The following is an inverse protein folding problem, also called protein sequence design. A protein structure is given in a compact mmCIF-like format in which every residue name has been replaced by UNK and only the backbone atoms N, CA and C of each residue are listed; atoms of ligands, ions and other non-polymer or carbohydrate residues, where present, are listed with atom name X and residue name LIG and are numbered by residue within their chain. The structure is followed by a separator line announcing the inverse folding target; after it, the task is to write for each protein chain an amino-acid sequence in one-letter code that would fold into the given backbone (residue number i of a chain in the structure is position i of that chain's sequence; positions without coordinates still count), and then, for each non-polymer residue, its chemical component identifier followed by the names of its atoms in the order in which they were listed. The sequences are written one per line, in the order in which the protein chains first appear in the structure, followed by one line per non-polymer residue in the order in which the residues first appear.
data_IF_154327057435
#
_entry.id   IF_154327057435
#
_cell.length_a   1.000
_cell.length_b   1.000
_cell.length_c   1.000
_cell.angle_alpha   90.00
_cell.angle_beta   90.00
_cell.angle_gamma   90.00
#
_symmetry.space_group_name_H-M   'P 1'
#
loop_
_entity.id
_entity.type
_entity.pdbx_description
1 polymer ?
#
# COMPACT_ATOMS: atom_id res chain seq x y z
N UNK A 1 -33.58 -63.84 -24.94
CA UNK A 1 -33.25 -62.92 -23.89
C UNK A 1 -32.59 -61.70 -24.33
N UNK A 2 -33.54 -60.49 -24.44
CA UNK A 2 -32.66 -58.99 -24.94
C UNK A 2 -32.85 -58.39 -23.85
N UNK A 3 -32.31 -57.52 -23.17
CA UNK A 3 -32.31 -56.20 -22.29
C UNK A 3 -31.80 -54.88 -22.69
N UNK A 4 -32.87 -54.23 -22.68
CA UNK A 4 -32.41 -52.93 -23.15
C UNK A 4 -31.30 -51.91 -22.22
N UNK A 5 -30.18 -51.06 -22.93
CA UNK A 5 -30.48 -49.81 -22.81
C UNK A 5 -30.13 -49.17 -20.44
N UNK A 6 -29.24 -48.40 -20.95
CA UNK A 6 -29.34 -47.03 -20.81
C UNK A 6 -27.85 -46.42 -20.76
N UNK A 7 -27.34 -45.54 -21.68
CA UNK A 7 -26.41 -44.61 -21.22
C UNK A 7 -27.09 -43.03 -20.50
N UNK A 8 -26.54 -42.86 -19.49
CA UNK A 8 -26.60 -42.34 -18.70
C UNK A 8 -25.52 -40.89 -18.90
N UNK A 9 -26.49 -39.65 -19.28
CA UNK A 9 -25.70 -38.20 -19.58
C UNK A 9 -25.85 -37.63 -18.37
N UNK A 10 -24.46 -37.14 -17.65
CA UNK A 10 -24.41 -36.68 -16.70
C UNK A 10 -24.07 -35.27 -17.14
N UNK A 11 -24.83 -34.34 -17.15
CA UNK A 11 -24.79 -32.76 -17.46
C UNK A 11 -23.98 -32.34 -15.90
N UNK A 12 -22.86 -31.54 -16.32
CA UNK A 12 -22.06 -30.93 -14.86
C UNK A 12 -22.98 -29.68 -15.38
N UNK A 13 -23.78 -28.98 -13.73
CA UNK A 13 -23.85 -27.97 -14.26
C UNK A 13 -22.42 -27.03 -12.97
N UNK A 14 -21.71 -26.24 -14.36
CA UNK A 14 -20.33 -25.64 -13.85
C UNK A 14 -21.07 -24.24 -13.32
N UNK A 15 -20.45 -24.30 -11.69
CA UNK A 15 -21.73 -23.16 -11.23
C UNK A 15 -19.91 -22.07 -11.04
N UNK A 16 -20.25 -21.08 -12.01
CA UNK A 16 -19.34 -19.36 -12.94
C UNK A 16 -19.59 -19.02 -10.94
N UNK A 17 -18.96 -18.83 -9.74
CA UNK A 17 -19.03 -18.07 -8.82
C UNK A 17 -18.22 -16.83 -9.83
N UNK A 18 -18.85 -16.01 -10.53
CA UNK A 18 -18.00 -14.52 -10.99
C UNK A 18 -18.93 -13.52 -9.51
N UNK A 19 -17.98 -13.13 -9.03
CA UNK A 19 -17.94 -11.97 -7.70
C UNK A 19 -18.92 -10.83 -8.52
N UNK A 20 -20.10 -10.94 -8.31
CA UNK A 20 -20.75 -9.41 -8.39
C UNK A 20 -20.29 -8.41 -7.43
N UNK A 21 -19.64 -7.38 -7.60
CA UNK A 21 -19.60 -6.06 -6.98
C UNK A 21 -21.21 -5.24 -6.93
N UNK A 22 -21.32 -5.36 -5.73
CA UNK A 22 -22.91 -4.72 -5.58
C UNK A 22 -22.38 -2.62 -5.75
N UNK A 23 -23.61 -2.22 -6.48
CA UNK A 23 -23.20 -0.84 -6.56
C UNK A 23 -23.30 -0.43 -5.41
N UNK A 24 -23.70 -0.60 -4.16
CA UNK A 24 -23.29 -0.03 -3.39
C UNK A 24 -22.30 -0.03 -2.65
N UNK A 25 -21.27 -1.24 -2.48
CA UNK A 25 -20.17 -0.81 -2.27
C UNK A 25 -18.98 0.15 -3.13
N UNK A 26 -19.09 0.12 -4.24
CA UNK A 26 -18.68 0.61 -5.58
C UNK A 26 -18.61 2.42 -4.98
N UNK A 27 -20.46 2.70 -4.17
CA UNK A 27 -20.56 3.93 -3.78
C UNK A 27 -20.19 3.90 -2.72
N UNK A 28 -19.92 3.52 -1.88
CA UNK A 28 -19.13 3.46 -0.38
C UNK A 28 -17.63 3.86 -0.34
N UNK A 29 -16.89 3.14 -1.44
CA UNK A 29 -15.62 3.15 -1.76
C UNK A 29 -15.00 4.85 -2.30
N UNK A 30 -16.07 5.06 -3.50
CA UNK A 30 -15.86 6.18 -4.17
C UNK A 30 -16.14 7.29 -3.24
N UNK A 31 -17.36 7.31 -2.28
CA UNK A 31 -17.33 8.21 -1.05
C UNK A 31 -16.28 8.67 0.02
N UNK A 32 -15.70 7.25 0.26
CA UNK A 32 -14.47 7.23 1.33
C UNK A 32 -13.00 7.54 0.34
N UNK A 33 -12.79 7.23 -0.85
CA UNK A 33 -11.65 7.87 -1.73
C UNK A 33 -12.04 9.75 -1.20
N UNK A 34 -13.60 10.22 -1.72
CA UNK A 34 -13.36 11.61 -1.83
C UNK A 34 -12.78 12.47 -0.30
N UNK A 35 -13.70 11.61 0.85
CA UNK A 35 -13.25 12.12 1.88
C UNK A 35 -11.54 12.09 2.47
N UNK A 36 -10.95 10.94 2.21
CA UNK A 36 -9.39 10.79 2.37
C UNK A 36 -8.62 11.95 0.97
N UNK A 37 -9.59 12.23 0.36
CA UNK A 37 -8.70 13.59 -0.86
C UNK A 37 -9.21 14.56 -0.28
N UNK A 38 -10.18 14.80 0.04
CA UNK A 38 -10.96 16.09 0.45
C UNK A 38 -9.55 16.49 2.09
N UNK A 39 -9.51 14.96 2.74
CA UNK A 39 -8.58 15.51 4.03
C UNK A 39 -7.12 15.49 3.67
N UNK A 40 -6.51 15.03 2.71
CA UNK A 40 -4.70 14.63 2.48
C UNK A 40 -4.68 16.19 1.01
N UNK A 41 -5.27 16.27 -0.13
CA UNK A 41 -5.07 17.22 -0.91
C UNK A 41 -4.12 18.64 -0.53
N UNK A 42 -4.22 18.99 1.03
CA UNK A 42 -3.48 20.54 1.45
C UNK A 42 -1.79 19.47 1.40
N UNK A 43 -1.55 18.33 1.38
CA UNK A 43 -0.21 17.74 1.35
C UNK A 43 0.19 17.66 -0.15
N UNK A 44 -0.56 18.35 -1.38
CA UNK A 44 0.12 18.39 -2.75
C UNK A 44 0.94 19.61 -2.26
N UNK A 45 1.30 20.54 -1.24
CA UNK A 45 2.25 21.42 -0.94
C UNK A 45 2.88 20.44 0.02
N UNK A 46 4.28 20.20 -0.08
CA UNK A 46 5.18 18.87 1.00
C UNK A 46 5.29 20.11 2.21
N UNK A 47 5.66 21.24 1.75
CA UNK A 47 5.60 21.71 3.71
C UNK A 47 5.08 21.75 4.23
N UNK A 48 3.34 21.85 3.71
CA UNK A 48 2.36 21.30 4.59
C UNK A 48 2.20 20.13 5.44
N UNK A 49 3.23 19.19 4.85
CA UNK A 49 3.33 17.72 5.41
C UNK A 49 4.64 18.05 6.41
N UNK A 50 5.43 18.50 6.16
CA UNK A 50 6.97 18.71 7.08
C UNK A 50 6.46 19.45 8.21
N UNK A 51 5.34 20.79 8.09
CA UNK A 51 5.19 21.74 8.98
C UNK A 51 3.93 20.98 9.99
N UNK A 52 3.08 19.86 9.55
CA UNK A 52 2.41 18.94 10.02
C UNK A 52 3.10 17.54 11.29
N UNK A 53 4.53 17.84 10.86
CA UNK A 53 5.00 16.35 10.93
C UNK A 53 5.31 15.28 10.62
N UNK A 54 5.36 15.43 9.34
CA UNK A 54 5.28 13.68 8.62
C UNK A 54 7.09 14.59 8.53
N UNK A 55 7.80 13.26 8.28
CA UNK A 55 9.43 13.26 7.93
C UNK A 55 9.57 12.24 6.82
N UNK A 56 11.03 12.94 6.14
CA UNK A 56 11.31 12.17 5.04
C UNK A 56 12.21 11.15 6.01
N UNK A 57 12.18 9.71 6.72
CA UNK A 57 13.01 9.00 7.12
C UNK A 57 14.47 8.96 6.23
N UNK A 58 15.53 8.52 6.83
CA UNK A 58 16.84 8.24 5.90
C UNK A 58 16.68 7.04 5.50
N UNK A 59 17.18 6.54 4.18
CA UNK A 59 18.03 7.86 3.55
C UNK A 59 17.62 8.86 2.85
N UNK A 60 16.17 8.64 2.85
CA UNK A 60 15.22 9.84 2.02
C UNK A 60 15.17 9.53 0.43
N UNK A 61 15.60 8.79 0.08
CA UNK A 61 15.94 8.36 -1.69
C UNK A 61 14.67 8.34 -2.07
N UNK A 62 14.17 8.00 -3.57
CA UNK A 62 12.79 7.79 -4.27
C UNK A 62 13.23 5.94 -4.57
N UNK A 63 12.17 5.25 -3.78
CA UNK A 63 12.11 3.68 -4.16
C UNK A 63 11.52 3.45 -5.25
N UNK A 64 12.02 2.64 -6.14
CA UNK A 64 11.94 2.46 -7.71
C UNK A 64 11.90 0.82 -7.45
N UNK A 65 11.29 0.15 -8.10
CA UNK A 65 10.58 -1.60 -8.20
C UNK A 65 12.42 -2.29 -8.54
N UNK A 66 13.18 -1.32 -9.14
CA UNK A 66 14.59 -2.82 -9.19
C UNK A 66 15.42 -1.88 -8.14
N UNK A 67 15.58 -1.23 -7.52
CA UNK A 67 16.50 -0.86 -5.99
C UNK A 67 15.51 -2.06 -4.89
N UNK A 68 14.40 -2.22 -5.68
CA UNK A 68 13.78 -3.45 -4.87
C UNK A 68 13.98 -4.76 -4.82
N UNK A 69 14.97 -5.10 -5.66
CA UNK A 69 15.59 -6.33 -6.94
C UNK A 69 13.83 -6.42 -7.80
N UNK A 70 13.27 -6.00 -7.76
CA UNK A 70 12.02 -6.34 -8.42
C UNK A 70 11.99 -6.11 -10.14
N UNK A 71 11.45 -6.27 -10.83
CA UNK A 71 11.29 -6.30 -12.44
C UNK A 71 11.12 -4.40 -12.74
N UNK A 72 12.11 -3.70 -12.91
CA UNK A 72 11.98 -2.41 -13.44
C UNK A 72 10.17 -2.21 -14.17
N UNK A 73 9.97 -2.41 -15.08
CA UNK A 73 8.82 -2.88 -15.35
C UNK A 73 7.84 -2.37 -14.60
N UNK A 74 7.36 -2.06 -13.22
CA UNK A 74 6.40 -2.00 -12.18
C UNK A 74 6.80 -0.78 -11.92
N UNK A 75 7.41 0.08 -12.48
CA UNK A 75 7.77 1.41 -11.96
C UNK A 75 8.71 1.98 -10.47
N UNK A 76 7.93 3.09 -9.87
CA UNK A 76 8.30 2.67 -8.66
C UNK A 76 6.98 3.03 -7.33
N UNK A 77 7.86 3.36 -5.84
CA UNK A 77 6.74 3.66 -5.36
C UNK A 77 6.70 4.77 -4.62
N UNK A 78 8.19 5.62 -5.21
CA UNK A 78 8.31 7.37 -4.68
C UNK A 78 8.94 7.35 -3.61
N UNK A 79 8.66 8.88 -2.73
CA UNK A 79 9.64 9.62 -1.81
C UNK A 79 8.36 9.11 -0.83
N UNK A 80 8.83 8.32 0.46
CA UNK A 80 7.65 8.15 1.70
C UNK A 80 7.72 8.95 2.91
N UNK A 81 6.94 10.36 3.06
CA UNK A 81 7.01 11.27 3.96
C UNK A 81 6.14 10.07 4.88
N UNK A 82 6.69 9.84 6.51
CA UNK A 82 6.53 9.15 7.31
C UNK A 82 5.45 10.42 8.94
N UNK A 83 4.90 9.70 9.59
CA UNK A 83 4.34 10.33 10.36
C UNK A 83 4.84 9.66 12.05
N UNK A 84 5.99 10.18 12.56
CA UNK A 84 6.17 8.92 13.69
C UNK A 84 5.61 9.22 14.56
N UNK A 85 5.00 10.67 15.25
CA UNK A 85 3.71 9.74 16.08
C UNK A 85 2.67 8.56 15.87
N UNK A 86 1.80 8.90 14.29
CA UNK A 86 1.21 8.09 14.03
C UNK A 86 1.58 6.27 14.16
N UNK A 87 2.32 6.61 13.62
CA UNK A 87 3.24 5.17 13.78
C UNK A 87 3.87 4.57 15.22
N UNK A 88 4.00 5.58 15.89
CA UNK A 88 4.29 5.27 17.17
C UNK A 88 5.18 5.03 17.65
N UNK A 89 6.79 5.57 16.99
CA UNK A 89 7.55 4.79 17.02
C UNK A 89 8.76 5.23 18.19
N UNK A 90 9.12 3.90 18.57
CA UNK A 90 9.65 3.38 19.76
C UNK A 90 10.85 3.11 19.78
N UNK A 91 11.81 2.76 18.61
CA UNK A 91 13.17 2.37 18.25
C UNK A 91 13.48 2.84 16.72
N UNK A 92 14.66 2.73 16.86
CA UNK A 92 15.34 3.58 15.12
C UNK A 92 16.46 2.86 14.94
N UNK A 93 16.88 1.72 15.91
CA UNK A 93 17.83 1.08 15.92
C UNK A 93 17.85 -0.22 16.49
N UNK A 94 18.35 -1.63 15.86
CA UNK A 94 18.80 -1.64 14.52
C UNK A 94 18.19 -1.37 13.59
N UNK A 95 16.83 -1.76 13.93
CA UNK A 95 15.44 -1.41 12.65
C UNK A 95 14.59 -0.58 13.61
N UNK A 96 13.53 0.96 12.78
CA UNK A 96 12.77 1.23 13.17
C UNK A 96 11.55 0.06 13.64
N UNK A 97 10.68 0.70 14.48
CA UNK A 97 10.05 -0.28 15.58
C UNK A 97 8.69 0.45 16.15
N UNK A 98 7.30 0.77 16.27
CA UNK A 98 6.76 1.71 16.47
C UNK A 98 5.73 0.38 16.85
N UNK A 99 4.41 1.19 17.84
CA UNK A 99 3.16 0.88 17.94
C UNK A 99 1.84 0.90 17.68
N UNK A 100 2.67 2.16 16.57
CA UNK A 100 1.11 2.76 15.73
C UNK A 100 0.41 1.52 15.15
N UNK A 101 -1.17 1.41 15.11
CA UNK A 101 -1.86 0.61 14.56
C UNK A 101 -3.07 1.28 13.87
N UNK A 102 -2.56 2.93 13.37
CA UNK A 102 -3.50 3.20 12.38
C UNK A 102 -3.87 2.99 11.15
N UNK A 103 -5.04 2.95 10.79
CA UNK A 103 -5.60 2.18 9.58
C UNK A 103 -6.46 3.57 8.97
N UNK A 104 -6.64 4.47 9.43
CA UNK A 104 -7.54 5.79 8.83
C UNK A 104 -6.59 6.46 8.02
N UNK A 105 -7.19 6.80 6.92
CA UNK A 105 -6.58 7.12 5.73
C UNK A 105 -6.85 8.58 5.05
N UNK A 106 -7.83 9.44 6.21
CA UNK A 106 -7.81 10.63 6.57
C UNK A 106 -6.82 11.20 6.99
N UNK A 107 -6.07 10.45 8.04
CA UNK A 107 -4.63 10.97 8.70
C UNK A 107 -3.94 9.64 8.34
N UNK A 108 -2.78 9.57 6.81
CA UNK A 108 -2.06 8.62 7.25
C UNK A 108 -0.77 8.37 7.54
N UNK A 109 -0.47 7.55 7.70
CA UNK A 109 0.60 7.33 8.35
C UNK A 109 1.64 7.91 7.43
N UNK A 110 1.55 7.78 5.95
CA UNK A 110 2.88 7.93 5.11
C UNK A 110 2.17 8.45 4.08
N UNK A 111 2.83 10.21 3.29
CA UNK A 111 2.44 10.70 2.33
C UNK A 111 3.44 10.23 1.27
N UNK A 112 3.17 9.65 -0.25
CA UNK A 112 4.15 9.36 -1.23
C UNK A 112 4.19 10.19 -2.60
N UNK A 113 5.43 10.66 -2.48
CA UNK A 113 5.75 11.92 -3.30
C UNK A 113 6.75 11.13 -4.29
N UNK A 114 6.41 11.61 -5.83
CA UNK A 114 7.03 11.67 -6.98
C UNK A 114 7.85 12.74 -6.94
N UNK A 115 9.45 12.57 -7.28
CA UNK A 115 10.39 13.27 -7.28
C UNK A 115 9.97 13.74 -9.10
N UNK A 116 9.91 15.25 -8.83
CA UNK A 116 9.56 16.18 -10.09
C UNK A 116 11.40 17.06 -10.08
N UNK A 117 11.30 17.66 -11.54
CA UNK A 117 12.53 18.58 -11.92
C UNK A 117 12.71 19.60 -10.83
N UNK A 118 13.73 20.07 -10.59
CA UNK A 118 14.10 20.89 -9.65
C UNK A 118 13.80 21.05 -8.57
N UNK A 119 13.96 19.44 -7.97
CA UNK A 119 13.44 19.29 -6.17
C UNK A 119 11.95 19.74 -6.15
N UNK A 120 11.49 19.60 -7.27
CA UNK A 120 9.57 19.93 -6.98
C UNK A 120 9.60 18.14 -6.03
N UNK A 121 8.21 18.15 -5.85
CA UNK A 121 7.49 17.24 -5.27
C UNK A 121 6.32 17.16 -5.42
N UNK A 122 5.91 16.08 -6.37
CA UNK A 122 4.28 16.07 -6.28
C UNK A 122 3.50 15.08 -5.44
N UNK A 123 2.70 14.96 -4.82
CA UNK A 123 1.74 14.04 -3.91
C UNK A 123 1.04 12.89 -4.75
N UNK A 124 1.37 11.77 -4.82
CA UNK A 124 1.21 10.53 -5.91
C UNK A 124 0.11 9.70 -5.16
N UNK A 125 0.43 9.31 -3.70
CA UNK A 125 -1.08 8.54 -3.00
C UNK A 125 -0.64 8.79 -1.77
N UNK A 126 -1.68 8.20 -0.60
CA UNK A 126 -1.05 8.02 0.43
C UNK A 126 -1.01 7.05 1.21
N UNK A 127 -0.34 6.27 2.17
CA UNK A 127 -0.47 4.89 2.45
C UNK A 127 -0.81 5.02 4.24
N UNK A 128 -0.76 3.44 4.28
CA UNK A 128 -0.93 3.60 6.05
C UNK A 128 0.27 2.23 6.01
N UNK A 129 0.81 2.42 7.19
CA UNK A 129 2.12 1.13 7.59
C UNK A 129 1.56 1.20 8.88
N UNK A 130 1.15 -0.22 9.37
CA UNK A 130 1.25 -0.78 10.62
C UNK A 130 2.12 -2.01 11.24
N UNK A 131 2.71 -2.17 11.91
CA UNK A 131 3.75 -2.62 12.93
C UNK A 131 2.82 -4.05 12.88
N UNK A 132 3.85 -4.85 12.56
CA UNK A 132 3.01 -6.40 12.53
C UNK A 132 2.57 -6.55 13.81
N UNK A 133 3.68 -6.84 14.68
CA UNK A 133 3.65 -7.20 16.32
C UNK A 133 2.86 -6.19 16.97
N UNK A 134 2.84 -5.08 16.68
CA UNK A 134 1.87 -3.89 17.28
C UNK A 134 0.41 -4.34 17.59
N UNK A 135 0.05 -4.73 15.94
CA UNK A 135 -1.46 -5.08 15.65
C UNK A 135 -1.72 -6.36 16.08
N UNK A 136 -1.02 -7.82 16.36
CA UNK A 136 -1.08 -8.43 16.48
C UNK A 136 -1.40 -8.42 18.53
N UNK A 137 -0.36 -7.80 19.24
CA UNK A 137 -0.53 -7.15 20.17
C UNK A 137 -1.88 -6.61 21.01
N UNK A 138 -2.38 -5.79 19.91
CA UNK A 138 -3.63 -5.17 20.36
C UNK A 138 -5.31 -6.17 19.99
N UNK A 139 -4.86 -7.58 19.56
CA UNK A 139 -5.45 -8.45 19.66
C UNK A 139 -6.05 -8.78 17.96
N UNK A 140 -5.89 -8.36 17.00
CA UNK A 140 -5.66 -8.68 15.69
C UNK A 140 -5.58 -9.77 15.56
N UNK A 141 -6.64 -10.75 14.64
CA UNK A 141 -5.82 -12.33 14.11
C UNK A 141 -5.58 -11.95 12.64
N UNK A 142 -6.42 -11.28 11.86
CA UNK A 142 -5.57 -11.38 10.52
C UNK A 142 -5.33 -10.16 9.97
N UNK A 143 -4.75 -10.27 9.18
CA UNK A 143 -3.47 -8.14 8.60
C UNK A 143 -5.13 -7.37 8.35
N UNK A 144 -4.78 -6.00 8.99
CA UNK A 144 -5.19 -4.69 8.21
C UNK A 144 -5.99 -4.98 6.91
N UNK A 145 -7.07 -4.80 6.84
CA UNK A 145 -7.47 -4.12 5.57
C UNK A 145 -8.56 -3.06 5.24
N UNK A 146 -8.77 -2.74 3.79
CA UNK A 146 -9.18 -1.28 3.52
C UNK A 146 -10.15 -1.36 2.60
N UNK A 147 -11.27 -1.75 3.35
CA UNK A 147 -12.81 -2.56 2.01
C UNK A 147 -12.79 -3.39 1.08
N UNK A 148 -11.96 -4.30 1.91
CA UNK A 148 -11.53 -5.88 1.37
C UNK A 148 -10.55 -5.86 0.56
N UNK A 149 -9.72 -4.91 0.92
CA UNK A 149 -7.89 -4.75 -0.08
C UNK A 149 -7.05 -5.29 0.97
N UNK A 150 -6.37 -6.54 1.41
CA UNK A 150 -5.69 -6.38 2.50
C UNK A 150 -4.58 -5.62 2.53
N UNK A 151 -3.86 -5.37 3.82
CA UNK A 151 -2.50 -4.84 3.67
C UNK A 151 -1.64 -5.96 3.29
N UNK A 152 -0.16 -5.64 2.08
CA UNK A 152 0.53 -6.56 2.02
C UNK A 152 1.38 -6.47 3.40
N UNK A 153 2.16 -7.74 3.62
CA UNK A 153 2.91 -7.98 4.58
C UNK A 153 4.00 -7.76 4.02
N UNK A 154 5.05 -6.88 4.25
CA UNK A 154 6.49 -6.57 4.41
C UNK A 154 7.33 -7.06 5.58
N UNK A 155 8.51 -7.84 5.22
CA UNK A 155 9.35 -8.74 5.84
C UNK A 155 10.69 -8.09 5.02
N UNK A 156 11.79 -8.39 5.97
CA UNK A 156 13.10 -7.99 5.36
C UNK A 156 13.93 -9.55 4.77
N UNK A 157 14.25 -10.08 4.15
CA UNK A 157 14.54 -11.50 3.81
C UNK A 157 16.31 -11.45 3.86
N UNK A 158 16.72 -11.81 5.14
CA UNK A 158 18.15 -11.67 5.49
C UNK A 158 18.82 -12.41 4.25
N UNK A 159 18.08 -13.14 3.12
CA UNK A 159 19.00 -13.83 1.90
C UNK A 159 19.69 -12.92 1.30
N UNK A 160 18.76 -11.98 0.93
CA UNK A 160 18.61 -10.86 -0.33
C UNK A 160 19.31 -9.73 -0.23
N UNK A 161 19.83 -9.27 -1.87
CA UNK A 161 20.77 -7.95 -1.42
C UNK A 161 20.55 -6.42 -0.72
N UNK A 162 18.76 -6.52 -0.73
CA UNK A 162 17.88 -5.86 -0.90
C UNK A 162 16.91 -5.88 0.93
N UNK A 163 17.23 -4.70 1.45
CA UNK A 163 15.75 -4.73 3.04
C UNK A 163 14.40 -4.27 2.62
N UNK A 164 13.72 -5.49 2.09
CA UNK A 164 12.31 -5.17 1.35
C UNK A 164 11.16 -4.87 2.33
N UNK A 165 12.02 -4.58 3.69
CA UNK A 165 11.73 -3.59 4.94
C UNK A 165 11.96 -2.01 4.97
N UNK A 166 12.69 -1.93 4.33
CA UNK A 166 13.50 -0.41 3.87
C UNK A 166 13.79 -0.14 5.58
N UNK A 167 14.49 -1.24 6.52
CA UNK A 167 14.75 -0.95 7.49
C UNK A 167 13.90 -0.38 8.68
N UNK A 168 12.61 -1.03 8.84
CA UNK A 168 11.92 -1.15 9.93
C UNK A 168 11.36 -2.21 10.15
N UNK A 169 11.03 -2.65 11.36
CA UNK A 169 10.50 -4.07 11.91
C UNK A 169 9.21 -4.44 11.35
N UNK A 170 9.09 -6.25 11.05
CA UNK A 170 7.62 -6.29 9.98
C UNK A 170 6.77 -5.79 10.04
N UNK A 171 6.19 -5.10 9.18
CA UNK A 171 5.02 -4.51 9.23
C UNK A 171 3.45 -4.92 7.95
N UNK A 172 2.81 -4.27 7.96
CA UNK A 172 1.71 -4.21 6.78
C UNK A 172 1.60 -3.10 6.51
N UNK A 173 1.89 -2.51 4.74
CA UNK A 173 1.56 -1.70 4.29
C UNK A 173 0.59 -1.69 3.15
N UNK A 174 -0.49 0.02 3.13
CA UNK A 174 -1.17 -0.43 2.03
C UNK A 174 -1.40 1.23 1.49
N UNK A 175 -0.73 1.28 -0.04
CA UNK A 175 -0.56 2.35 -0.71
C UNK A 175 -2.06 2.93 -1.43
N UNK A 176 -2.77 3.82 -1.48
CA UNK A 176 -3.84 4.41 -2.14
C UNK A 176 -3.39 5.33 -2.99
N UNK A 177 -3.52 4.77 -4.49
CA UNK A 177 -3.16 5.64 -5.44
C UNK A 177 -3.52 6.86 -6.17
N UNK A 178 -3.89 8.14 -4.82
CA UNK A 178 -5.11 8.75 -4.85
C UNK A 178 -4.89 10.12 -5.97
N UNK A 179 -3.49 10.18 -6.15
CA UNK A 179 -3.25 11.73 -7.03
C UNK A 179 -2.95 11.17 -8.29
N UNK A 180 -2.09 9.69 -8.23
CA UNK A 180 -1.68 9.18 -9.65
C UNK A 180 -2.44 8.37 -9.98
N UNK A 181 -3.20 7.76 -10.84
CA UNK A 181 -3.90 7.08 -11.00
C UNK A 181 -2.71 5.71 -11.56
N UNK A 182 -3.00 4.29 -10.88
CA UNK A 182 -2.21 3.25 -11.27
C UNK A 182 -2.72 2.22 -12.27
N UNK A 183 -2.31 2.03 -13.07
CA UNK A 183 -2.70 0.86 -14.38
C UNK A 183 -2.68 -0.59 -13.73
N UNK A 184 -2.04 -0.53 -13.12
CA UNK A 184 -2.27 -2.43 -12.61
C UNK A 184 -3.34 -2.57 -11.27
N UNK A 185 -3.88 -1.36 -11.29
CA UNK A 185 -4.47 -1.10 -9.50
C UNK A 185 -4.56 0.04 -8.73
N UNK A 186 -5.11 0.19 -7.67
CA UNK A 186 -5.29 1.58 -7.33
C UNK A 186 -4.70 0.86 -6.14
N UNK A 187 -4.30 0.15 -5.18
CA UNK A 187 -3.29 -0.67 -3.99
C UNK A 187 -2.42 -1.29 -4.76
N UNK A 188 -1.99 -1.51 -5.93
CA UNK A 188 -0.38 -2.01 -5.68
C UNK A 188 0.51 -2.05 -5.40
N UNK A 189 1.36 -2.27 -4.99
CA UNK A 189 2.78 -1.87 -4.20
C UNK A 189 3.68 0.04 -5.46
N UNK A 190 3.61 -0.68 -6.31
CA UNK A 190 4.53 -0.09 -7.33
C UNK A 190 3.51 0.45 -8.02
N UNK A 191 3.75 1.55 -8.92
CA UNK A 191 3.21 2.25 -9.78
C UNK A 191 4.08 2.36 -11.18
N UNK A 192 3.94 2.13 -12.32
CA UNK A 192 4.51 2.14 -13.63
C UNK A 192 4.38 3.41 -13.86
N UNK A 193 3.32 4.26 -13.38
CA UNK A 193 3.69 5.96 -14.02
C UNK A 193 4.32 6.77 -13.05
N UNK A 194 4.85 6.21 -12.17
CA UNK A 194 5.36 6.93 -11.10
C UNK A 194 6.95 6.89 -11.29
N UNK A 195 8.12 7.66 -11.44
CA UNK A 195 9.61 7.69 -11.40
C UNK A 195 10.25 8.00 -10.60
N UNK A 196 11.25 7.90 -10.70
CA UNK A 196 12.71 8.16 -9.44
C UNK A 196 13.71 8.95 -10.65
N UNK A 197 14.06 10.34 -10.08
CA UNK A 197 14.56 10.95 -11.22
C UNK A 197 15.82 10.49 -10.73
N UNK A 198 16.90 10.34 -11.66
CA UNK A 198 18.26 10.35 -11.13
C UNK A 198 19.31 9.60 -10.41
N UNK A 199 18.92 8.59 -9.78
CA UNK A 199 19.44 7.19 -9.06
C UNK A 199 19.65 6.38 -9.95
N UNK A 200 20.21 5.71 -10.61
CA UNK A 200 21.38 5.26 -11.06
C UNK A 200 22.71 5.48 -11.21
#
# INVERSE_FOLDING_TARGET
MFTRHSLNLLAGIALLCGGVTTNAQASDMSSELARIRQATQRFRDINVALSEGYVIPPPGHCVDAHAEGEPRQLGAMGIHLVRPDLLGITAVSPRVNGVGTNTDFTRPTVLVYEPQAQGRHELVAVENMVFAQAWHAAGHVTRPEFHGNQYYQVIDNPLTAVDEAHGFEPHYELHIWLYRENPAGMFMPFNVRVKCLGEH
#
